data_IF_008294897996
#
_entry.id   IF_008294897996
#
_cell.length_a   1.000
_cell.length_b   1.000
_cell.length_c   1.000
_cell.angle_alpha   90.00
_cell.angle_beta   90.00
_cell.angle_gamma   90.00
#
_symmetry.space_group_name_H-M   'P 1'
#
loop_
_entity.id
_entity.type
_entity.pdbx_description
1 polymer ?
#
# COMPACT_ATOMS: atom_id res chain seq x y z
N UNK A 1 -9.85 -1.52 15.05
CA UNK A 1 -9.02 -2.43 15.75
C UNK A 1 -7.27 -1.45 14.78
N UNK A 2 -6.67 -1.21 15.43
CA UNK A 2 -5.01 -1.21 14.52
C UNK A 2 -4.27 -2.44 14.03
N UNK A 3 -4.29 -2.67 12.87
CA UNK A 3 -3.54 -3.75 12.73
C UNK A 3 -2.09 -3.00 12.17
N UNK A 4 -1.25 -2.67 13.05
CA UNK A 4 -0.11 -2.22 12.78
C UNK A 4 0.95 -3.65 12.26
N UNK A 5 1.27 -3.47 10.99
CA UNK A 5 2.52 -4.62 10.66
C UNK A 5 3.88 -4.54 10.93
N UNK A 6 4.21 -5.81 11.55
CA UNK A 6 5.47 -5.64 12.45
C UNK A 6 6.03 -4.81 11.30
N UNK A 7 7.45 -3.76 11.59
CA UNK A 7 8.13 -3.53 10.99
C UNK A 7 9.37 -4.79 11.32
N UNK A 8 10.02 -5.12 9.65
CA UNK A 8 10.91 -6.50 9.29
C UNK A 8 11.95 -6.26 8.98
N UNK A 9 13.44 -6.21 9.43
CA UNK A 9 14.53 -6.00 8.89
C UNK A 9 15.17 -6.75 7.90
N UNK A 10 14.34 -8.19 7.31
CA UNK A 10 14.63 -8.78 6.39
C UNK A 10 14.04 -8.47 4.98
N UNK A 11 13.42 -7.47 4.78
CA UNK A 11 12.92 -6.87 3.48
C UNK A 11 14.04 -6.63 2.30
N UNK A 12 13.63 -6.88 1.58
CA UNK A 12 14.40 -7.12 0.38
C UNK A 12 14.11 -6.00 -1.26
N UNK A 13 14.54 -5.27 -1.47
CA UNK A 13 14.36 -4.36 -2.53
C UNK A 13 14.03 -4.90 -4.04
N UNK A 14 12.57 -5.15 -4.32
CA UNK A 14 12.27 -6.27 -6.03
C UNK A 14 12.97 -5.49 -6.63
N UNK A 15 13.74 -4.09 -6.89
CA UNK A 15 14.42 -3.76 -7.87
C UNK A 15 15.95 -4.41 -8.04
N UNK A 16 16.21 -4.37 -6.92
CA UNK A 16 18.09 -4.56 -7.20
C UNK A 16 18.28 -5.96 -5.66
N UNK A 17 17.38 -6.60 -5.27
CA UNK A 17 17.49 -7.60 -4.22
C UNK A 17 18.44 -7.25 -2.79
N UNK A 18 18.99 -5.84 -3.07
CA UNK A 18 19.82 -5.29 -1.86
C UNK A 18 18.74 -5.45 -0.37
N UNK A 19 19.08 -5.46 0.93
CA UNK A 19 17.95 -5.27 1.96
C UNK A 19 17.42 -4.08 2.10
N UNK A 20 16.36 -3.04 2.85
CA UNK A 20 15.66 -2.22 2.60
C UNK A 20 16.03 -1.94 4.11
N UNK A 21 16.06 -0.39 4.47
CA UNK A 21 15.86 0.05 6.14
C UNK A 21 14.27 0.49 6.30
N UNK A 22 13.97 0.10 7.39
CA UNK A 22 12.97 1.11 7.77
C UNK A 22 12.96 2.50 7.72
N UNK A 23 12.24 3.57 7.55
CA UNK A 23 11.86 5.08 8.04
C UNK A 23 10.80 4.98 8.18
N UNK A 24 11.05 5.32 9.39
CA UNK A 24 9.69 5.85 10.17
C UNK A 24 8.82 7.13 10.35
N UNK A 25 9.14 7.83 9.68
CA UNK A 25 8.56 8.74 9.95
C UNK A 25 8.84 10.01 8.11
N UNK A 26 8.55 9.84 7.18
CA UNK A 26 7.20 9.46 6.85
C UNK A 26 7.21 7.60 7.57
N UNK A 27 6.04 7.05 7.63
CA UNK A 27 6.67 5.50 7.29
C UNK A 27 7.15 4.37 6.38
N UNK A 28 8.47 4.22 5.69
CA UNK A 28 8.60 3.84 4.68
C UNK A 28 9.82 2.77 4.40
N UNK A 29 9.80 2.10 3.50
CA UNK A 29 11.49 1.34 3.53
C UNK A 29 12.19 2.14 1.92
N UNK A 30 13.50 2.16 2.35
CA UNK A 30 14.48 2.57 1.60
C UNK A 30 15.55 1.87 1.45
N UNK A 31 15.79 1.88 0.00
CA UNK A 31 17.31 1.05 -0.68
C UNK A 31 18.08 2.21 -0.83
N UNK A 32 19.30 1.86 -0.16
CA UNK A 32 20.49 2.32 -0.40
C UNK A 32 21.20 2.21 -1.71
N UNK A 33 21.15 1.22 -2.09
CA UNK A 33 21.99 0.83 -3.51
C UNK A 33 21.30 0.79 -4.31
N UNK A 34 19.82 1.57 -4.70
CA UNK A 34 19.19 1.96 -5.88
C UNK A 34 17.76 3.02 -5.88
N UNK A 35 18.24 3.88 -4.31
CA UNK A 35 17.86 4.87 -4.06
C UNK A 35 16.33 4.93 -4.20
N UNK A 36 15.52 3.74 -3.83
CA UNK A 36 14.43 3.44 -4.42
C UNK A 36 13.22 3.65 -2.41
N UNK A 37 12.65 3.98 -2.72
CA UNK A 37 11.67 4.63 -1.20
C UNK A 37 10.51 3.96 -1.75
N UNK A 38 9.79 2.49 -0.70
CA UNK A 38 8.84 2.23 -0.68
C UNK A 38 7.91 2.50 0.29
N UNK A 39 6.98 3.55 0.15
CA UNK A 39 5.75 3.75 1.55
C UNK A 39 4.83 2.39 2.04
N UNK A 40 4.50 3.22 3.28
CA UNK A 40 3.93 2.16 4.47
C UNK A 40 2.85 2.73 3.72
N UNK A 41 1.58 1.57 3.65
CA UNK A 41 0.46 2.34 3.75
C UNK A 41 -0.90 1.42 4.16
N UNK A 42 -1.15 2.42 5.14
CA UNK A 42 -2.19 1.80 6.16
C UNK A 42 -1.59 0.28 6.70
N UNK A 43 -0.62 0.63 7.43
CA UNK A 43 0.16 -0.70 7.95
C UNK A 43 1.11 -1.74 6.92
N UNK A 44 0.81 -1.31 5.35
CA UNK A 44 1.38 -2.46 4.60
C UNK A 44 2.07 -1.53 3.64
N UNK A 45 3.95 -2.13 3.73
CA UNK A 45 4.78 -2.24 2.98
C UNK A 45 4.38 -2.24 1.04
N UNK A 46 4.32 -0.76 1.05
CA UNK A 46 4.20 -1.27 -0.97
C UNK A 46 5.42 -1.24 -2.10
N UNK A 47 5.88 -2.82 -1.81
CA UNK A 47 6.92 -3.04 -2.72
C UNK A 47 6.68 -2.68 -3.99
N UNK A 48 5.57 -2.25 -4.64
CA UNK A 48 5.39 -2.72 -6.27
C UNK A 48 6.35 -1.79 -6.87
N UNK A 49 6.59 -1.96 -8.21
CA UNK A 49 7.53 -1.55 -9.11
C UNK A 49 7.26 -0.29 -10.55
N UNK A 50 5.86 -1.23 -10.39
CA UNK A 50 5.10 -1.26 -11.59
C UNK A 50 3.23 -1.03 -11.35
N UNK A 51 2.22 -0.14 -11.43
CA UNK A 51 1.13 -0.38 -11.46
C UNK A 51 0.44 -1.58 -12.44
N UNK A 52 -0.78 -1.98 -12.19
CA UNK A 52 -1.72 -2.56 -13.04
C UNK A 52 -1.66 -2.26 -14.44
N UNK A 53 -2.54 -2.67 -15.40
CA UNK A 53 -2.65 -2.64 -16.45
C UNK A 53 -3.49 -1.00 -16.65
N UNK A 54 -4.77 -1.36 -15.82
CA UNK A 54 -6.03 -0.31 -15.76
C UNK A 54 -5.70 1.01 -14.64
N UNK A 55 -5.04 1.12 -13.77
CA UNK A 55 -4.70 2.14 -12.96
C UNK A 55 -3.43 2.19 -12.54
N UNK A 56 -3.08 3.41 -12.65
CA UNK A 56 -1.61 4.00 -11.77
C UNK A 56 -1.42 3.11 -10.35
N UNK A 57 0.01 3.28 -9.95
CA UNK A 57 0.26 3.18 -8.70
C UNK A 57 -0.64 4.48 -7.62
N UNK A 58 -0.13 5.79 -8.25
CA UNK A 58 -1.55 6.52 -7.60
C UNK A 58 -3.07 6.54 -7.01
N UNK A 59 -3.51 5.68 -8.07
CA UNK A 59 -4.55 5.70 -8.32
C UNK A 59 -5.10 4.78 -7.58
N UNK A 60 -4.44 3.67 -7.81
CA UNK A 60 -4.40 2.49 -6.52
C UNK A 60 -4.10 3.00 -4.98
N UNK A 61 -3.82 3.38 -4.74
CA UNK A 61 -3.31 3.98 -3.62
C UNK A 61 -4.08 4.64 -2.85
N UNK A 62 -4.75 5.69 -4.07
CA UNK A 62 -5.79 6.57 -3.72
C UNK A 62 -7.22 5.88 -3.31
N UNK A 63 -6.96 5.03 -3.90
CA UNK A 63 -8.60 3.85 -3.41
C UNK A 63 -8.61 3.12 -2.36
N UNK A 64 -6.92 2.41 -2.05
CA UNK A 64 -6.67 1.87 -0.62
C UNK A 64 -7.08 2.96 0.19
N UNK A 65 -6.92 4.32 0.08
CA UNK A 65 -6.61 5.34 1.14
C UNK A 65 -8.14 5.50 1.34
N UNK A 66 -8.85 5.58 0.63
CA UNK A 66 -10.34 5.47 0.73
C UNK A 66 -10.85 4.66 1.47
N UNK A 67 -11.08 3.24 1.12
CA UNK A 67 -11.88 2.39 1.66
C UNK A 67 -10.88 1.96 2.71
N UNK A 68 -9.74 1.89 3.50
CA UNK A 68 -9.20 2.05 4.23
C UNK A 68 -10.00 2.98 5.58
N UNK A 69 -9.93 4.62 5.13
CA UNK A 69 -11.03 4.91 5.88
C UNK A 69 -12.27 4.87 6.36
N UNK A 70 -13.18 4.77 5.13
CA UNK A 70 -14.81 4.12 5.22
C UNK A 70 -14.47 2.72 5.86
N UNK A 71 -13.83 2.02 5.90
CA UNK A 71 -13.95 0.65 6.55
C UNK A 71 -13.23 0.64 7.96
N UNK A 72 -13.11 2.28 8.68
CA UNK A 72 -12.91 2.50 9.95
C UNK A 72 -13.81 2.39 10.89
N UNK A 73 -15.12 3.04 9.95
CA UNK A 73 -16.01 3.39 10.73
C UNK A 73 -17.75 2.78 10.24
N UNK A 74 -17.37 1.73 9.03
CA UNK A 74 -18.43 0.71 8.49
C UNK A 74 -17.90 -0.24 8.39
N UNK A 75 -18.78 -1.91 9.01
CA UNK A 75 -18.83 -2.87 8.68
C UNK A 75 -18.15 -3.55 7.60
N UNK A 76 -17.92 -4.68 7.06
CA UNK A 76 -16.94 -5.24 6.12
C UNK A 76 -18.35 -5.41 5.05
N UNK A 77 -19.27 -5.79 5.07
CA UNK A 77 -20.61 -5.91 4.60
C UNK A 77 -20.28 -4.44 3.62
N UNK A 78 -20.83 -3.52 4.48
CA UNK A 78 -20.82 -1.95 3.73
C UNK A 78 -19.53 -1.49 2.84
N UNK A 79 -18.14 -1.94 3.31
CA UNK A 79 -16.99 -1.85 3.02
C UNK A 79 -16.57 -2.43 1.73
N UNK A 80 -17.23 -3.74 1.37
CA UNK A 80 -17.39 -4.35 0.00
C UNK A 80 -18.20 -3.57 -0.91
N UNK A 81 -19.83 -3.25 -0.50
CA UNK A 81 -20.40 -2.60 -1.37
C UNK A 81 -19.66 -1.20 -1.71
N UNK A 82 -19.27 -0.32 -1.19
CA UNK A 82 -18.25 1.15 -1.01
C UNK A 82 -16.98 0.48 -2.62
N UNK A 83 -16.56 -0.37 -2.36
CA UNK A 83 -15.38 -1.45 -3.03
C UNK A 83 -16.01 -1.45 -4.16
N UNK A 84 -17.36 -1.71 -4.77
CA UNK A 84 -18.05 -2.00 -5.91
C UNK A 84 -18.46 -0.47 -6.18
N UNK A 85 -19.18 0.62 -5.60
CA UNK A 85 -19.49 1.28 -5.70
C UNK A 85 -18.82 2.45 -6.63
N UNK A 86 -17.23 2.49 -6.30
CA UNK A 86 -16.11 3.32 -6.89
C UNK A 86 -15.24 2.58 -7.43
N UNK A 87 -15.61 1.18 -8.04
CA UNK A 87 -14.58 0.45 -9.22
C UNK A 87 -16.03 0.42 -10.08
N UNK A 88 -15.21 1.07 -11.37
CA UNK A 88 -16.05 1.04 -12.59
C UNK A 88 -15.59 -0.23 -13.42
N UNK A 89 -15.73 -1.54 -12.71
CA UNK A 89 -15.45 -2.70 -13.46
C UNK A 89 -16.70 -3.18 -14.03
N UNK A 90 -16.64 -2.93 -15.40
CA UNK A 90 -16.92 -3.87 -16.34
C UNK A 90 -18.73 -3.36 -16.65
N UNK A 91 -18.80 -3.30 -17.93
CA UNK A 91 -20.69 -3.28 -19.01
C UNK A 91 -20.66 -4.77 -18.98
#
# INVERSE_FOLDING_TARGET
MSFVSPVRDDYLCPQCRAPVRHVPKPAAYHCTQCDRVFPVLFGIPDFRLTPDRYLTLEEERAKAQHLYRFGQDHSFDELVDEYYRITDDVP
#
